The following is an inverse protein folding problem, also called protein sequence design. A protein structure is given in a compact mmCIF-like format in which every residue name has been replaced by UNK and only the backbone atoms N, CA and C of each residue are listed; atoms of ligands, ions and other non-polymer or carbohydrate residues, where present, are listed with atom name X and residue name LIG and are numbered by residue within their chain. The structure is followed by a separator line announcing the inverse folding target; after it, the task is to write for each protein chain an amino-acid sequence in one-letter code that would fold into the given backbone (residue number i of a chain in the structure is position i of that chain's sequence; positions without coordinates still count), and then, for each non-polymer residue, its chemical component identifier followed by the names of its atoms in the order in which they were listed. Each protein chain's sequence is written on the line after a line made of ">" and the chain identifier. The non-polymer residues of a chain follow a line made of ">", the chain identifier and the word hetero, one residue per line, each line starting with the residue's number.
data_IF_741612870366
#
_entry.id   IF_741612870366
#
_cell.length_a   1.000
_cell.length_b   1.000
_cell.length_c   1.000
_cell.angle_alpha   90.00
_cell.angle_beta   90.00
_cell.angle_gamma   90.00
#
_symmetry.space_group_name_H-M   'P 1'
#
loop_
_entity.id
_entity.type
_entity.pdbx_description
1 polymer ?
#
# COMPACT_ATOMS: atom_id res chain seq x y z
N UNK A 1 19.22 35.00 2.37
CA UNK A 1 17.75 34.38 1.74
C UNK A 1 18.12 32.79 1.11
N UNK A 2 16.60 32.01 1.79
CA UNK A 2 17.29 31.03 1.57
C UNK A 2 16.27 30.85 0.42
N UNK A 3 16.88 30.26 -1.22
CA UNK A 3 16.79 30.26 -2.25
C UNK A 3 15.64 28.95 -1.94
N UNK A 4 14.46 29.00 -2.83
CA UNK A 4 13.56 28.17 -2.56
C UNK A 4 13.74 27.54 -3.60
N UNK A 5 13.58 27.18 -4.25
CA UNK A 5 13.75 26.71 -5.54
C UNK A 5 13.96 25.10 -5.75
N UNK A 6 14.68 24.84 -4.68
CA UNK A 6 15.08 23.18 -4.46
C UNK A 6 14.31 22.83 -3.11
N UNK A 7 12.96 23.66 -2.81
CA UNK A 7 12.35 23.20 -1.65
C UNK A 7 11.46 22.08 -2.21
N UNK A 8 11.75 20.67 -1.74
CA UNK A 8 10.70 19.66 -1.92
C UNK A 8 9.76 19.69 -0.95
N UNK A 9 8.22 19.60 -1.17
CA UNK A 9 7.28 19.44 0.02
C UNK A 9 7.35 17.72 -0.58
N UNK A 10 6.84 17.07 0.43
CA UNK A 10 6.50 15.66 0.70
C UNK A 10 5.21 15.45 0.85
N UNK A 11 4.71 14.32 -0.53
CA UNK A 11 3.29 14.97 -0.74
C UNK A 11 2.20 15.13 0.10
N UNK A 12 2.30 13.73 0.71
CA UNK A 12 1.38 12.86 1.49
C UNK A 12 1.80 12.53 3.06
N UNK A 13 2.75 13.36 3.72
CA UNK A 13 3.08 13.07 4.73
C UNK A 13 3.25 14.38 5.24
N UNK A 14 3.20 14.40 6.81
CA UNK A 14 3.34 15.17 7.81
C UNK A 14 4.77 15.57 7.85
N UNK A 15 5.68 15.21 7.08
CA UNK A 15 6.94 15.27 7.69
C UNK A 15 7.72 16.63 6.93
N UNK A 16 8.37 17.00 7.24
CA UNK A 16 9.03 18.50 6.94
C UNK A 16 9.52 17.87 5.37
N UNK A 17 9.57 19.52 4.79
CA UNK A 17 9.91 19.61 3.64
C UNK A 17 11.54 19.61 3.46
N UNK A 18 12.22 19.20 2.39
CA UNK A 18 13.70 18.41 2.27
C UNK A 18 14.32 19.92 0.92
N UNK A 19 15.48 20.07 1.47
CA UNK A 19 16.46 20.96 0.78
C UNK A 19 16.75 19.81 -0.52
N UNK A 20 16.40 19.55 -1.59
CA UNK A 20 16.74 18.38 -2.39
C UNK A 20 17.52 19.44 -3.09
N UNK A 21 18.63 18.06 -3.78
CA UNK A 21 20.07 18.75 -4.84
C UNK A 21 19.39 19.36 -5.71
N UNK A 22 17.80 17.76 -6.40
CA UNK A 22 17.52 17.97 -7.71
C UNK A 22 16.28 17.20 -7.73
N UNK A 23 15.76 17.87 -8.07
CA UNK A 23 13.88 16.71 -8.68
C UNK A 23 14.18 16.00 -10.11
N UNK A 24 14.43 14.59 -10.34
CA UNK A 24 14.27 14.12 -11.90
C UNK A 24 12.67 13.30 -11.60
N UNK A 25 12.12 13.57 -13.34
CA UNK A 25 10.78 12.76 -13.00
C UNK A 25 10.76 11.35 -14.30
N UNK A 26 12.02 11.40 -14.91
CA UNK A 26 12.27 10.39 -15.48
C UNK A 26 14.03 9.96 -15.76
N UNK A 27 13.77 8.41 -15.75
CA UNK A 27 14.74 7.64 -15.32
C UNK A 27 15.05 7.14 -16.66
N UNK A 28 16.83 7.18 -17.37
CA UNK A 28 16.75 6.43 -18.44
C UNK A 28 18.41 5.52 -18.45
N UNK A 29 19.01 5.11 -19.24
CA UNK A 29 20.20 5.03 -18.79
C UNK A 29 21.74 5.66 -19.13
N UNK A 30 21.07 7.28 -19.51
CA UNK A 30 21.84 8.20 -19.80
C UNK A 30 21.63 8.97 -18.55
N UNK A 31 20.70 9.20 -17.51
CA UNK A 31 20.68 9.81 -15.95
C UNK A 31 21.80 9.14 -15.27
N UNK A 32 21.83 7.43 -15.54
CA UNK A 32 22.49 6.54 -14.35
C UNK A 32 24.04 6.67 -15.25
N UNK A 33 24.18 6.93 -16.57
CA UNK A 33 25.80 7.66 -16.65
C UNK A 33 25.88 8.99 -15.95
N UNK A 34 25.24 9.80 -15.91
CA UNK A 34 25.68 11.32 -15.51
C UNK A 34 25.66 10.94 -14.17
N UNK A 35 24.56 9.88 -13.67
CA UNK A 35 24.57 10.11 -12.03
C UNK A 35 26.13 9.81 -11.47
N UNK A 36 26.58 8.08 -12.50
CA UNK A 36 27.75 7.92 -11.89
C UNK A 36 29.03 8.82 -11.71
N UNK A 37 29.13 9.48 -13.24
CA UNK A 37 30.04 10.50 -13.53
C UNK A 37 30.29 11.47 -12.42
N UNK A 38 29.05 12.13 -11.81
CA UNK A 38 29.43 13.13 -10.55
C UNK A 38 29.14 12.19 -9.41
N UNK A 39 29.16 11.33 -8.84
CA UNK A 39 28.97 10.59 -8.11
C UNK A 39 30.68 10.27 -7.35
N UNK A 40 31.63 11.40 -7.63
CA UNK A 40 32.91 11.28 -7.26
C UNK A 40 32.45 12.27 -5.83
N UNK A 41 31.64 12.95 -5.28
CA UNK A 41 31.08 13.11 -4.75
C UNK A 41 29.85 13.16 -3.73
N UNK A 42 30.05 11.27 -3.51
CA UNK A 42 28.97 10.27 -2.65
C UNK A 42 27.35 10.88 -2.99
N UNK A 43 27.05 10.80 -4.15
CA UNK A 43 25.92 11.44 -4.70
C UNK A 43 24.87 10.08 -4.56
N UNK A 44 23.55 11.01 -3.64
CA UNK A 44 22.60 9.41 -2.74
C UNK A 44 21.58 9.97 -3.66
N UNK A 45 20.05 8.90 -3.84
CA UNK A 45 19.09 8.56 -4.73
C UNK A 45 17.78 8.52 -3.65
N UNK A 46 16.73 9.49 -3.28
CA UNK A 46 15.29 8.98 -3.13
C UNK A 46 14.54 9.18 -3.80
N UNK A 47 13.68 8.07 -3.85
CA UNK A 47 12.72 7.45 -4.44
C UNK A 47 11.57 8.44 -3.95
N UNK A 48 10.64 9.01 -4.95
CA UNK A 48 9.12 9.48 -4.55
C UNK A 48 8.31 8.39 -5.51
N UNK A 49 7.21 7.52 -4.52
CA UNK A 49 6.36 7.31 -5.28
C UNK A 49 4.85 7.43 -5.07
N UNK A 50 4.61 7.32 -3.67
CA UNK A 50 3.07 7.93 -3.07
C UNK A 50 3.76 9.16 -2.43
N UNK A 51 4.66 8.91 -1.83
CA UNK A 51 5.37 10.25 -0.93
C UNK A 51 4.52 10.17 0.45
N UNK A 52 4.61 9.27 1.03
CA UNK A 52 3.99 8.81 2.41
C UNK A 52 4.82 9.05 3.66
N UNK A 53 6.26 9.02 3.43
CA UNK A 53 6.99 8.71 4.07
C UNK A 53 8.34 9.60 3.92
N UNK A 54 8.86 10.53 5.13
CA UNK A 54 9.96 10.88 4.56
C UNK A 54 11.22 10.65 4.04
N UNK A 55 10.95 9.36 3.62
CA UNK A 55 12.27 8.70 2.71
C UNK A 55 11.94 8.84 1.54
N UNK A 56 11.16 9.40 1.16
CA UNK A 56 11.26 10.24 -0.64
C UNK A 56 11.96 11.40 -0.77
N UNK A 57 12.61 12.18 0.24
CA UNK A 57 13.39 13.22 0.08
C UNK A 57 14.40 13.15 0.75
N UNK A 58 15.49 13.88 1.19
CA UNK A 58 16.23 14.13 1.60
C UNK A 58 17.21 15.66 1.21
N UNK A 59 17.41 16.10 2.60
CA UNK A 59 18.62 17.41 1.60
C UNK A 59 19.94 17.23 1.24
N UNK A 60 20.18 17.66 -0.05
CA UNK A 60 21.10 17.75 -0.73
C UNK A 60 21.15 16.01 -1.60
N UNK A 61 20.02 15.45 -1.48
CA UNK A 61 19.94 14.51 -2.30
C UNK A 61 19.11 14.62 -3.74
N UNK A 62 19.45 13.64 -4.36
CA UNK A 62 18.38 13.79 -5.96
C UNK A 62 17.47 12.94 -5.07
N UNK A 63 16.01 13.21 -5.51
CA UNK A 63 14.90 12.44 -5.70
C UNK A 63 14.26 12.45 -6.92
N UNK A 64 14.00 11.14 -7.38
CA UNK A 64 13.58 10.79 -8.48
C UNK A 64 12.04 10.70 -8.22
N UNK A 65 10.99 11.73 -8.59
CA UNK A 65 9.77 11.63 -8.35
C UNK A 65 8.95 11.29 -9.52
N UNK A 66 8.29 9.28 -9.49
CA UNK A 66 7.94 8.50 -10.05
C UNK A 66 6.59 9.02 -10.94
N UNK A 67 5.92 10.14 -9.78
CA UNK A 67 4.26 10.27 -9.77
C UNK A 67 4.09 11.14 -11.25
N UNK A 68 5.21 11.56 -11.98
CA UNK A 68 4.84 12.50 -13.07
C UNK A 68 4.75 11.71 -14.35
N UNK A 69 5.38 10.64 -14.81
CA UNK A 69 5.92 10.03 -15.66
C UNK A 69 5.63 8.22 -15.99
N UNK A 70 5.74 7.97 -14.44
CA UNK A 70 5.49 6.80 -14.20
C UNK A 70 3.88 6.25 -13.47
N UNK A 71 2.66 6.46 -14.37
CA UNK A 71 1.68 6.56 -13.61
C UNK A 71 0.45 6.12 -14.26
N UNK A 72 1.12 4.99 -15.54
CA UNK A 72 0.23 4.48 -16.34
C UNK A 72 -0.40 3.66 -15.69
N UNK A 73 -1.83 3.07 -15.94
CA UNK A 73 -2.65 2.20 -15.43
C UNK A 73 -3.16 1.20 -16.70
N UNK A 74 -2.75 -0.09 -16.74
CA UNK A 74 -3.21 -0.92 -18.40
C UNK A 74 -3.97 -2.05 -17.45
N UNK A 75 -4.87 -2.43 -17.57
CA UNK A 75 -5.77 -3.31 -17.26
C UNK A 75 -6.19 -4.59 -18.34
N UNK A 76 -5.31 -5.79 -18.00
CA UNK A 76 -5.67 -6.74 -18.78
C UNK A 76 -7.13 -7.63 -18.64
N UNK A 77 -7.99 -7.79 -19.32
CA UNK A 77 -9.33 -8.48 -18.94
C UNK A 77 -9.53 -9.94 -19.32
N UNK A 78 -8.06 -10.27 -20.02
CA UNK A 78 -7.83 -11.91 -20.13
C UNK A 78 -7.60 -12.30 -18.92
N UNK A 79 -6.34 -11.81 -18.72
CA UNK A 79 -5.75 -12.39 -17.09
C UNK A 79 -6.03 -11.87 -16.43
N UNK A 80 -6.87 -10.88 -15.84
CA UNK A 80 -7.12 -10.38 -14.51
C UNK A 80 -5.94 -9.43 -14.33
N UNK A 81 -4.84 -9.74 -15.05
CA UNK A 81 -3.61 -8.47 -14.60
C UNK A 81 -3.90 -7.29 -14.67
N UNK A 82 -3.22 -6.43 -13.78
CA UNK A 82 -3.08 -5.28 -14.11
C UNK A 82 -1.84 -4.24 -13.88
N UNK A 83 -1.02 -3.92 -14.93
CA UNK A 83 0.29 -3.19 -14.66
C UNK A 83 -0.10 -1.68 -14.67
N UNK A 84 1.50 -1.52 -13.72
CA UNK A 84 0.59 0.31 -12.87
C UNK A 84 2.33 0.85 -12.86
N UNK A 85 2.54 1.70 -13.85
CA UNK A 85 3.89 2.52 -13.47
C UNK A 85 3.83 2.88 -11.54
N UNK A 86 5.37 2.90 -11.49
CA UNK A 86 5.87 2.94 -10.06
C UNK A 86 5.29 4.27 -9.48
N UNK A 87 4.47 5.76 -10.09
CA UNK A 87 4.20 6.47 -9.63
C UNK A 87 2.64 6.71 -8.70
N UNK A 88 1.94 5.86 -9.70
CA UNK A 88 0.50 5.18 -9.34
C UNK A 88 0.25 4.88 -7.80
N UNK A 89 -1.04 6.01 -7.67
CA UNK A 89 -1.21 5.61 -6.08
C UNK A 89 -2.52 4.60 -5.84
N UNK A 90 -2.48 4.11 -4.65
CA UNK A 90 -3.72 2.88 -4.52
C UNK A 90 -4.97 3.61 -4.73
N UNK A 91 -5.26 5.35 -4.29
CA UNK A 91 -6.71 5.54 -4.92
C UNK A 91 -6.59 5.12 -6.27
N UNK A 92 -6.07 5.72 -7.67
CA UNK A 92 -6.04 5.67 -8.32
C UNK A 92 -6.55 3.97 -9.23
N UNK A 93 -5.54 2.83 -8.51
CA UNK A 93 -5.39 1.81 -8.89
C UNK A 93 -6.94 1.60 -8.37
N UNK A 94 -7.71 1.91 -7.43
CA UNK A 94 -8.68 0.76 -6.97
C UNK A 94 -10.07 1.39 -7.66
N UNK A 95 -10.06 2.86 -8.23
CA UNK A 95 -10.93 3.65 -9.43
C UNK A 95 -10.80 2.84 -10.65
N UNK A 96 -9.78 2.24 -11.35
CA UNK A 96 -9.22 1.86 -12.31
C UNK A 96 -9.86 0.13 -12.24
N UNK A 97 -9.81 -0.28 -11.27
CA UNK A 97 -10.28 -1.29 -10.70
C UNK A 97 -12.06 -1.41 -10.62
N UNK A 98 -12.30 -0.71 -10.34
CA UNK A 98 -13.80 -0.85 -9.96
C UNK A 98 -14.64 -0.39 -11.44
N UNK A 99 -13.41 -0.07 -12.35
CA UNK A 99 -14.96 0.12 -13.55
C UNK A 99 -14.38 -1.56 -14.55
N UNK A 100 -13.90 -2.58 -13.77
CA UNK A 100 -13.44 -3.83 -13.85
C UNK A 100 -14.42 -4.82 -12.79
N UNK A 101 -15.36 -4.18 -12.00
CA UNK A 101 -15.67 -5.32 -10.73
C UNK A 101 -14.74 -5.92 -10.52
N UNK A 102 -13.51 -5.30 -10.17
CA UNK A 102 -12.22 -6.03 -9.35
C UNK A 102 -11.49 -5.35 -8.55
N UNK A 103 -10.75 -6.10 -7.50
CA UNK A 103 -10.20 -5.75 -6.33
C UNK A 103 -8.82 -5.91 -6.11
N UNK A 104 -8.01 -4.98 -5.18
CA UNK A 104 -6.69 -5.47 -4.67
C UNK A 104 -6.49 -5.71 -3.53
N UNK A 105 -5.62 -6.22 -3.05
CA UNK A 105 -5.80 -6.21 -1.08
C UNK A 105 -4.64 -5.34 -0.97
N UNK A 106 -5.24 -4.16 -0.77
CA UNK A 106 -4.45 -3.22 0.15
C UNK A 106 -4.88 -2.47 1.24
N UNK A 107 -4.05 -1.62 2.29
CA UNK A 107 -4.65 -1.10 2.91
C UNK A 107 -5.62 -0.14 3.14
N UNK A 108 -5.98 0.07 4.29
CA UNK A 108 -7.05 1.39 4.10
C UNK A 108 -6.76 2.87 3.80
N UNK A 109 -5.41 2.99 4.21
CA UNK A 109 -5.23 4.05 3.29
C UNK A 109 -4.99 4.19 1.92
N UNK A 110 -6.06 5.43 1.00
CA UNK A 110 -5.55 5.45 -0.65
C UNK A 110 -3.94 6.15 -0.87
N UNK A 111 -3.51 7.02 -0.61
CA UNK A 111 -2.15 7.66 -0.38
C UNK A 111 -1.05 6.70 -0.53
N UNK A 112 -0.53 5.91 -0.26
CA UNK A 112 0.76 4.93 -0.47
C UNK A 112 0.65 4.46 -1.98
N UNK A 113 2.00 4.43 -2.70
CA UNK A 113 2.55 4.28 -3.73
C UNK A 113 2.70 2.66 -3.61
N UNK A 114 3.81 2.62 -4.91
CA UNK A 114 3.84 0.83 -5.21
C UNK A 114 4.68 0.28 -3.99
N UNK A 115 5.58 1.06 -2.87
CA UNK A 115 6.42 1.31 -2.40
C UNK A 115 5.30 0.14 -1.37
N UNK A 116 4.24 0.71 -0.61
CA UNK A 116 3.64 -0.21 -0.14
C UNK A 116 3.38 -1.84 -0.52
N UNK A 117 3.36 -1.87 -1.51
CA UNK A 117 2.93 -3.47 -2.13
C UNK A 117 4.51 -4.08 -2.21
N UNK A 118 5.28 -3.22 -2.50
CA UNK A 118 6.95 -3.76 -2.52
C UNK A 118 7.81 -4.10 -0.98
N UNK A 119 7.12 -3.77 -0.19
CA UNK A 119 7.45 -4.11 1.42
C UNK A 119 6.44 -4.96 1.91
N UNK A 120 5.46 -5.09 1.47
CA UNK A 120 4.37 -6.22 1.99
C UNK A 120 3.18 -6.16 1.91
N UNK A 121 2.40 -4.66 2.10
CA UNK A 121 1.07 -4.57 2.17
C UNK A 121 -0.26 -5.37 2.69
N UNK A 122 -0.46 -5.09 4.02
CA UNK A 122 -1.12 -5.63 5.26
C UNK A 122 -2.49 -5.20 4.57
N UNK A 123 -3.27 -6.05 4.11
CA UNK A 123 -5.10 -5.61 3.68
C UNK A 123 -6.08 -6.44 4.61
N UNK A 124 -7.33 -6.04 5.18
CA UNK A 124 -8.60 -6.17 5.13
C UNK A 124 -8.77 -7.87 5.09
N UNK A 125 -8.38 -7.66 3.41
CA UNK A 125 -8.20 -8.83 2.38
C UNK A 125 -7.15 -9.95 2.58
N UNK A 126 -6.36 -9.73 3.17
CA UNK A 126 -4.69 -10.81 4.09
C UNK A 126 -5.01 -12.21 3.59
N UNK A 127 -6.33 -12.07 4.61
CA UNK A 127 -6.38 -13.30 5.36
C UNK A 127 -7.19 -14.85 4.24
N UNK A 128 -7.23 -13.72 3.02
CA UNK A 128 -8.46 -14.49 2.13
C UNK A 128 -7.33 -14.89 0.95
N UNK A 129 -6.78 -13.26 0.20
CA UNK A 129 -5.74 -13.39 -1.11
C UNK A 129 -4.39 -13.30 -0.91
N UNK A 130 -3.51 -13.47 0.62
CA UNK A 130 -2.64 -12.87 0.85
C UNK A 130 -1.87 -11.49 1.09
N UNK A 131 -0.92 -10.84 1.36
CA UNK A 131 -0.03 -9.53 1.19
C UNK A 131 -0.45 -9.26 -0.46
N UNK A 132 -0.36 -7.80 -0.17
CA UNK A 132 -0.38 -7.35 -1.55
C UNK A 132 0.70 -7.41 -2.36
N UNK A 133 1.67 -7.72 -1.73
CA UNK A 133 2.96 -8.19 -2.28
C UNK A 133 3.24 -9.52 -3.15
N UNK A 134 2.23 -10.64 -2.61
CA UNK A 134 2.09 -12.20 -2.87
C UNK A 134 1.48 -11.99 -4.71
N UNK A 135 0.82 -10.91 -5.18
CA UNK A 135 0.27 -10.18 -6.08
C UNK A 135 0.91 -10.19 -7.06
N UNK A 136 2.12 -9.65 -6.89
CA UNK A 136 3.55 -8.89 -7.38
C UNK A 136 3.64 -10.14 -8.98
N UNK A 137 3.27 -10.02 -9.80
CA UNK A 137 3.71 -11.24 -11.19
C UNK A 137 5.10 -10.29 -11.82
N UNK A 138 4.73 -9.38 -12.41
CA UNK A 138 6.02 -8.85 -12.80
C UNK A 138 6.75 -6.97 -12.54
N UNK A 139 7.67 -7.38 -12.60
CA UNK A 139 8.34 -5.91 -12.47
C UNK A 139 9.39 -5.48 -13.53
N UNK A 140 9.60 -4.30 -13.89
CA UNK A 140 10.42 -3.21 -14.64
C UNK A 140 10.65 -2.26 -13.97
N UNK A 141 12.12 -2.15 -14.00
CA UNK A 141 12.80 -0.95 -13.40
C UNK A 141 14.81 -0.82 -13.81
N UNK A 142 15.30 -0.16 -12.82
CA UNK A 142 16.69 -0.56 -12.64
C UNK A 142 17.41 -0.35 -11.23
N UNK A 143 18.40 -1.18 -11.54
CA UNK A 143 19.41 -1.24 -10.55
C UNK A 143 19.93 -0.60 -9.99
N UNK A 144 20.84 -0.24 -9.27
CA UNK A 144 21.24 0.96 -8.41
C UNK A 144 22.67 1.61 -9.90
N UNK A 145 23.20 0.38 -10.41
CA UNK A 145 24.35 0.45 -11.20
C UNK A 145 23.16 0.93 -12.45
N UNK A 146 22.14 1.66 -12.73
CA UNK A 146 21.73 1.32 -14.17
C UNK A 146 21.27 0.94 -15.32
N UNK A 147 21.46 -0.60 -14.63
CA UNK A 147 21.17 -1.53 -16.02
C UNK A 147 19.89 -1.71 -15.78
N UNK A 148 19.04 -1.47 -16.74
CA UNK A 148 17.54 -1.73 -17.32
C UNK A 148 17.38 -3.44 -16.55
N UNK A 149 16.18 -3.90 -16.29
CA UNK A 149 15.48 -5.13 -16.02
C UNK A 149 14.13 -5.39 -16.31
N UNK A 150 14.02 -6.43 -16.72
CA UNK A 150 12.26 -6.42 -17.09
C UNK A 150 12.02 -8.04 -16.52
N UNK A 151 10.95 -8.67 -15.47
CA UNK A 151 11.22 -9.80 -14.61
C UNK A 151 9.37 -10.08 -14.51
N UNK A 152 9.40 -11.45 -14.88
CA UNK A 152 7.60 -11.96 -15.15
C UNK A 152 7.89 -13.05 -14.29
N UNK A 153 7.51 -13.56 -13.45
CA UNK A 153 7.02 -15.22 -12.22
C UNK A 153 7.02 -16.01 -13.03
N UNK A 154 6.07 -16.06 -14.68
CA UNK A 154 5.34 -17.21 -14.89
C UNK A 154 6.14 -17.01 -16.07
N UNK A 155 7.92 -16.85 -16.66
CA UNK A 155 8.71 -16.63 -17.56
C UNK A 155 10.15 -17.02 -16.57
N UNK A 156 10.30 -16.61 -15.62
CA UNK A 156 11.64 -17.23 -15.33
C UNK A 156 12.33 -18.16 -15.55
N UNK A 157 13.27 -18.65 -16.13
CA UNK A 157 14.08 -19.25 -16.19
C UNK A 157 14.92 -19.60 -15.70
N UNK A 158 15.66 -18.62 -15.11
CA UNK A 158 16.94 -18.56 -14.71
C UNK A 158 17.06 -18.59 -13.12
N UNK A 159 17.74 -19.07 -12.08
CA UNK A 159 17.83 -18.75 -10.85
C UNK A 159 18.46 -17.79 -10.15
N UNK A 160 19.40 -17.12 -10.72
CA UNK A 160 19.66 -15.81 -10.79
C UNK A 160 18.56 -14.68 -10.87
N UNK A 161 17.85 -14.99 -11.42
CA UNK A 161 16.58 -14.02 -12.18
C UNK A 161 15.58 -14.01 -10.77
N UNK A 162 14.85 -15.33 -10.67
CA UNK A 162 14.15 -15.95 -9.21
C UNK A 162 14.93 -15.08 -8.08
N UNK A 163 15.77 -15.52 -7.55
CA UNK A 163 16.57 -14.85 -6.62
C UNK A 163 16.34 -13.09 -6.63
N UNK A 164 16.43 -12.60 -7.77
CA UNK A 164 16.49 -10.90 -7.81
C UNK A 164 14.81 -10.54 -7.46
N UNK A 165 14.04 -11.33 -8.06
CA UNK A 165 12.69 -11.23 -8.24
C UNK A 165 12.11 -11.73 -6.57
N UNK A 166 13.00 -12.18 -5.92
CA UNK A 166 12.56 -12.77 -4.04
C UNK A 166 13.14 -11.22 -3.66
N UNK A 167 14.49 -11.23 -4.35
CA UNK A 167 14.67 -9.75 -3.39
C UNK A 167 13.97 -8.45 -3.70
N UNK A 168 13.44 -8.33 -4.89
CA UNK A 168 12.46 -7.21 -4.87
C UNK A 168 11.32 -7.36 -3.97
N UNK A 169 10.55 -8.37 -3.29
CA UNK A 169 9.69 -8.75 -2.78
C UNK A 169 10.61 -8.37 -1.57
N UNK A 170 10.00 -6.94 -1.00
CA UNK A 170 10.62 -6.78 1.03
C UNK A 170 11.65 -6.18 0.63
N UNK A 171 12.98 -5.71 -0.33
CA UNK A 171 13.92 -5.28 -0.99
C UNK A 171 14.28 -4.40 -1.66
N UNK A 172 12.69 -3.83 -2.48
CA UNK A 172 12.68 -3.44 -3.70
C UNK A 172 13.78 -1.81 -3.36
N UNK A 173 13.56 -1.35 -2.08
CA UNK A 173 13.95 0.09 -1.86
C UNK A 173 15.17 0.30 -2.13
N UNK A 174 15.81 -1.02 -1.76
CA UNK A 174 17.59 -0.63 -1.48
C UNK A 174 18.30 -0.98 -2.37
N UNK A 175 17.93 -1.56 -3.54
CA UNK A 175 18.67 -1.91 -4.72
C UNK A 175 18.13 -1.31 -6.07
N UNK A 176 17.05 -1.18 -6.24
CA UNK A 176 16.16 -0.76 -7.47
C UNK A 176 15.61 0.20 -7.71
N UNK A 177 15.38 0.89 -8.52
CA UNK A 177 13.59 1.95 -8.87
C UNK A 177 13.18 1.03 -9.43
N UNK A 178 12.22 0.98 -9.14
CA UNK A 178 10.66 0.27 -10.06
C UNK A 178 9.58 1.42 -10.93
N UNK A 179 9.90 0.53 -12.01
CA UNK A 179 9.09 2.20 -12.93
C UNK A 179 7.72 1.63 -13.55
N UNK A 180 7.74 0.21 -13.02
CA UNK A 180 6.25 -0.51 -13.68
C UNK A 180 5.95 -2.11 -12.25
N UNK A 181 5.18 -2.12 -12.36
CA UNK A 181 4.36 -3.56 -11.75
C UNK A 181 3.48 -3.67 -12.53
N UNK A 182 3.40 -5.28 -12.71
CA UNK A 182 2.15 -6.28 -13.05
C UNK A 182 1.43 -7.05 -11.40
N UNK A 183 0.68 -6.88 -11.39
CA UNK A 183 -0.14 -7.55 -10.19
C UNK A 183 -1.42 -7.98 -10.89
N UNK A 184 -1.93 -9.49 -10.05
CA UNK A 184 -3.24 -10.08 -10.01
C UNK A 184 -4.01 -9.84 -9.53
N UNK A 185 -4.93 -9.41 -9.81
CA UNK A 185 -6.42 -8.61 -9.20
C UNK A 185 -7.14 -9.65 -9.24
N UNK A 186 -8.73 -9.40 -8.10
CA UNK A 186 -9.34 -10.61 -7.81
C UNK A 186 -10.66 -9.87 -7.79
N UNK A 187 -11.66 -10.98 -8.23
CA UNK A 187 -13.54 -10.67 -8.74
C UNK A 187 -13.76 -9.62 -6.95
N UNK A 188 -14.53 -8.58 -7.24
CA UNK A 188 -15.15 -7.63 -6.16
C UNK A 188 -16.11 -8.32 -6.05
N UNK A 189 -16.42 -8.41 -3.95
CA UNK A 189 -17.67 -8.95 -3.86
C UNK A 189 -17.99 -7.93 -2.72
N UNK A 190 -19.34 -7.97 -2.07
CA UNK A 190 -20.01 -7.49 -0.91
C UNK A 190 -18.89 -7.00 -0.22
N UNK A 191 -19.08 -6.46 1.50
CA UNK A 191 -18.30 -5.81 2.19
C UNK A 191 -19.34 -5.42 3.74
N UNK A 192 -19.38 -6.44 4.26
CA UNK A 192 -19.57 -6.09 5.59
C UNK A 192 -18.64 -5.66 6.50
N UNK A 193 -18.86 -4.44 6.87
CA UNK A 193 -18.01 -3.59 8.26
C UNK A 193 -18.42 -3.65 9.62
N UNK A 194 -17.78 -3.63 10.44
CA UNK A 194 -17.83 -3.73 12.14
C UNK A 194 -17.09 -2.67 12.83
N UNK A 195 -17.63 -1.55 12.84
CA UNK A 195 -16.31 -0.30 13.50
C UNK A 195 -17.19 0.44 14.30
N UNK A 196 -15.85 1.22 15.25
CA UNK A 196 -16.49 1.80 16.68
C UNK A 196 -15.34 1.85 17.38
N UNK A 197 -15.85 2.29 18.51
CA UNK A 197 -14.73 2.48 19.86
C UNK A 197 -15.44 1.12 21.20
N UNK A 198 -14.26 0.56 21.65
CA UNK A 198 -14.48 -0.20 22.34
C UNK A 198 -13.25 -0.27 23.62
N UNK A 199 -13.70 -0.81 24.63
CA UNK A 199 -12.59 -0.44 25.90
C UNK A 199 -11.50 -2.00 25.83
N UNK A 200 -11.04 -1.87 26.61
CA UNK A 200 -9.85 -3.03 27.06
C UNK A 200 -10.36 -4.33 27.10
N UNK A 201 -10.85 -4.49 28.01
CA UNK A 201 -12.08 -5.72 27.82
C UNK A 201 -12.58 -6.33 27.00
N UNK A 202 -13.23 -5.59 26.03
CA UNK A 202 -13.94 -5.85 24.58
C UNK A 202 -12.92 -6.18 23.77
N UNK A 203 -12.17 -5.91 23.50
CA UNK A 203 -10.65 -6.25 22.55
C UNK A 203 -10.21 -7.30 23.44
N UNK A 204 -9.92 -8.02 24.35
CA UNK A 204 -9.54 -9.24 25.05
C UNK A 204 -10.03 -10.18 24.22
N UNK A 205 -12.02 -9.82 24.22
CA UNK A 205 -12.43 -11.17 23.76
C UNK A 205 -12.47 -10.78 22.74
N UNK A 206 -12.49 -9.90 21.53
CA UNK A 206 -12.36 -9.89 20.66
C UNK A 206 -11.48 -10.55 19.90
N UNK A 207 -10.09 -9.96 20.40
CA UNK A 207 -8.77 -11.24 19.83
C UNK A 207 -9.18 -12.31 20.17
N UNK A 208 -9.50 -13.16 20.84
CA UNK A 208 -9.80 -14.22 21.56
C UNK A 208 -10.35 -14.68 20.26
N UNK A 209 -11.77 -14.08 19.87
CA UNK A 209 -13.17 -14.69 19.04
C UNK A 209 -12.18 -14.49 17.75
N UNK A 210 -11.70 -13.27 17.47
CA UNK A 210 -10.84 -13.19 16.02
C UNK A 210 -10.41 -14.63 15.73
N UNK A 211 -9.44 -15.28 16.81
CA UNK A 211 -8.94 -16.78 16.48
C UNK A 211 -9.92 -17.54 15.40
N UNK A 212 -11.29 -17.50 15.78
CA UNK A 212 -11.98 -18.20 15.03
C UNK A 212 -12.48 -17.58 13.80
N UNK A 213 -12.33 -16.52 13.45
CA UNK A 213 -12.80 -15.93 12.21
C UNK A 213 -12.69 -16.84 11.03
N UNK A 214 -13.33 -16.92 9.95
CA UNK A 214 -12.83 -17.66 8.45
C UNK A 214 -12.18 -16.75 7.74
N UNK A 215 -11.89 -17.48 6.89
CA UNK A 215 -10.69 -16.44 6.22
C UNK A 215 -11.14 -15.44 5.34
N UNK A 216 -12.39 -15.20 5.24
CA UNK A 216 -12.92 -13.80 4.31
C UNK A 216 -13.21 -12.51 5.34
N UNK A 217 -12.90 -12.96 6.95
CA UNK A 217 -12.92 -11.66 7.60
C UNK A 217 -11.57 -11.71 8.43
N UNK A 218 -11.29 -10.22 8.90
CA UNK A 218 -10.09 -9.80 9.62
C UNK A 218 -10.70 -8.81 10.54
N UNK A 219 -10.36 -8.57 11.90
CA UNK A 219 -9.48 -7.07 12.73
C UNK A 219 -8.83 -6.89 11.93
N UNK A 220 -8.52 -5.07 12.74
CA UNK A 220 -7.58 -4.12 12.77
C UNK A 220 -8.21 -3.39 14.13
N UNK A 221 -7.39 -2.93 14.50
CA UNK A 221 -7.67 -2.14 16.18
C UNK A 221 -6.58 -0.50 15.64
N UNK A 222 -6.79 0.25 16.29
CA UNK A 222 -5.69 1.45 16.37
C UNK A 222 -6.02 1.84 17.87
N UNK A 223 -4.95 2.12 18.56
CA UNK A 223 -4.72 2.41 19.77
C UNK A 223 -4.22 4.11 19.80
N UNK A 224 -5.44 4.34 19.99
CA UNK A 224 -5.58 6.32 20.36
C UNK A 224 -5.37 6.74 22.24
N UNK A 225 -6.52 7.75 22.57
CA UNK A 225 -7.05 8.07 23.41
C UNK A 225 -7.39 6.96 24.23
N UNK A 226 -8.34 6.58 22.35
CA UNK A 226 -9.80 4.94 23.31
C UNK A 226 -9.40 3.82 21.95
N UNK A 227 -9.93 2.85 22.17
CA UNK A 227 -9.65 1.53 21.03
C UNK A 227 -10.44 1.80 19.79
N UNK A 228 -10.17 2.19 18.57
CA UNK A 228 -10.90 1.65 17.97
C UNK A 228 -10.89 0.66 17.21
N UNK A 229 -11.85 -0.24 16.83
CA UNK A 229 -11.92 -1.84 16.17
C UNK A 229 -12.36 -1.39 15.06
N UNK A 230 -11.91 -2.32 13.96
CA UNK A 230 -12.58 -2.30 12.43
C UNK A 230 -12.60 -3.85 12.07
N UNK A 231 -13.43 -4.42 11.55
CA UNK A 231 -13.47 -5.99 11.24
C UNK A 231 -14.31 -5.76 9.99
N UNK A 232 -13.62 -6.42 9.09
CA UNK A 232 -14.07 -6.58 7.63
C UNK A 232 -14.07 -7.94 7.35
N UNK A 233 -15.94 -8.29 6.52
CA UNK A 233 -16.16 -9.40 5.72
C UNK A 233 -16.38 -9.67 4.63
N UNK A 234 -15.39 -9.80 4.14
CA UNK A 234 -15.90 -10.02 2.64
C UNK A 234 -17.09 -10.98 2.09
N UNK A 235 -18.17 -10.84 1.35
CA UNK A 235 -19.12 -11.91 1.11
C UNK A 235 -19.23 -12.47 -0.36
N UNK A 236 -18.17 -13.41 -0.58
CA UNK A 236 -18.10 -13.99 -1.88
C UNK A 236 -19.55 -15.22 -1.85
N UNK A 237 -19.78 -15.97 -1.16
CA UNK A 237 -20.83 -16.78 -1.13
C UNK A 237 -21.96 -16.79 0.08
N UNK A 238 -22.85 -17.42 -0.40
CA UNK A 238 -24.05 -17.68 0.89
C UNK A 238 -23.66 -18.09 2.25
N UNK A 239 -22.51 -18.96 2.18
CA UNK A 239 -21.97 -19.85 3.59
C UNK A 239 -21.15 -18.01 4.09
N UNK A 240 -20.60 -17.28 3.19
CA UNK A 240 -20.11 -15.80 4.10
C UNK A 240 -21.29 -15.15 4.35
N UNK A 241 -22.28 -14.84 3.93
CA UNK A 241 -23.23 -14.38 4.18
C UNK A 241 -23.99 -14.65 5.45
N UNK A 242 -24.20 -15.90 5.78
CA UNK A 242 -24.70 -16.30 6.80
C UNK A 242 -23.49 -16.23 8.00
N UNK A 243 -22.63 -16.58 8.05
CA UNK A 243 -21.32 -15.89 8.86
C UNK A 243 -21.60 -14.56 9.40
N UNK A 244 -21.51 -13.62 8.12
CA UNK A 244 -21.31 -12.35 8.65
C UNK A 244 -22.66 -12.37 9.19
N UNK A 245 -23.79 -12.70 9.10
CA UNK A 245 -25.20 -12.26 9.71
C UNK A 245 -24.99 -12.85 11.39
N UNK A 246 -24.33 -14.19 11.49
CA UNK A 246 -23.90 -14.65 12.74
C UNK A 246 -23.51 -14.06 13.21
N UNK A 247 -21.94 -13.19 12.96
CA UNK A 247 -21.70 -12.22 13.69
C UNK A 247 -21.99 -10.90 13.96
N UNK A 248 -23.30 -10.37 12.80
CA UNK A 248 -23.83 -9.50 12.87
C UNK A 248 -24.48 -9.07 14.90
N UNK A 249 -25.03 -10.63 14.45
CA UNK A 249 -26.01 -10.80 16.07
C UNK A 249 -24.85 -10.91 17.47
N UNK A 250 -24.19 -11.19 17.21
CA UNK A 250 -22.44 -11.51 18.19
C UNK A 250 -22.14 -10.68 18.78
N UNK A 251 -21.65 -9.37 17.74
CA UNK A 251 -21.26 -8.26 17.59
C UNK A 251 -21.86 -7.09 18.36
N UNK A 252 -23.39 -7.25 18.46
CA UNK A 252 -24.78 -6.31 19.37
C UNK A 252 -24.79 -6.18 20.46
N UNK A 253 -23.55 -7.12 21.27
CA UNK A 253 -23.25 -6.36 22.42
C UNK A 253 -22.30 -5.75 23.13
N UNK A 254 -21.59 -5.57 21.77
CA UNK A 254 -20.78 -4.03 21.88
C UNK A 254 -21.69 -2.78 21.46
N UNK A 255 -22.11 -1.70 22.25
CA UNK A 255 -22.94 -1.28 21.78
C UNK A 255 -22.69 -0.31 20.55
N UNK A 256 -21.25 0.51 20.75
CA UNK A 256 -20.80 1.03 19.96
C UNK A 256 -20.39 0.70 18.93
N UNK A 257 -20.54 -0.45 18.34
CA UNK A 257 -19.84 -0.93 17.29
C UNK A 257 -21.11 -0.33 16.13
N UNK A 258 -20.64 0.06 14.96
CA UNK A 258 -21.76 0.42 13.62
C UNK A 258 -21.32 -0.64 13.06
N UNK A 259 -22.95 -0.98 12.17
CA UNK A 259 -22.44 -2.02 10.87
C UNK A 259 -23.01 -1.19 9.10
N UNK A 260 -21.67 -0.97 8.89
CA UNK A 260 -22.08 -0.46 7.26
C UNK A 260 -21.72 -2.01 6.26
N UNK A 261 -22.25 -1.83 5.28
CA UNK A 261 -22.01 -2.59 3.77
C UNK A 261 -22.05 -1.52 2.57
N UNK A 262 -20.76 -2.05 2.51
CA UNK A 262 -20.26 -1.45 0.77
C UNK A 262 -20.35 -2.91 -0.92
N UNK A 263 -20.85 -2.15 -1.81
CA UNK A 263 -20.80 -3.34 -2.79
C UNK A 263 -19.53 -3.69 -3.47
N UNK A 264 -17.92 -2.92 -2.59
CA UNK A 264 -16.86 -3.86 -3.12
C UNK A 264 -15.92 -2.95 -1.34
N UNK A 265 -14.87 -3.56 -1.57
CA UNK A 265 -13.57 -3.42 -0.82
C UNK A 265 -12.78 -1.98 -1.48
N UNK A 266 -13.38 -1.52 -2.79
CA UNK A 266 -12.79 -0.79 -3.11
C UNK A 266 -13.55 0.61 -2.75
N UNK A 267 -14.23 0.55 -1.79
CA UNK A 267 -15.75 1.69 -1.27
C UNK A 267 -15.54 2.01 0.11
N UNK A 268 -14.20 0.66 0.98
CA UNK A 268 -13.52 1.19 1.82
C UNK A 268 -12.73 1.64 2.14
N UNK A 269 -12.85 3.08 2.47
CA UNK A 269 -11.48 4.03 2.42
C UNK A 269 -11.86 4.57 4.10
N UNK A 270 -11.27 4.07 5.10
CA UNK A 270 -11.89 4.35 6.38
C UNK A 270 -11.18 4.50 7.05
N UNK A 271 -10.68 6.43 7.48
CA UNK A 271 -10.40 6.30 9.20
C UNK A 271 -11.53 7.19 9.44
N UNK A 272 -11.76 6.81 10.44
CA UNK A 272 -13.40 7.63 10.93
C UNK A 272 -12.74 9.48 11.13
N UNK A 273 -13.37 10.47 10.61
CA UNK A 273 -12.99 11.80 10.74
C UNK A 273 -12.49 12.04 12.13
N UNK A 274 -13.25 11.33 13.24
CA UNK A 274 -12.94 11.37 14.45
C UNK A 274 -11.45 11.06 14.80
N UNK A 275 -10.82 10.10 14.46
CA UNK A 275 -9.91 9.93 14.66
C UNK A 275 -8.76 10.61 13.45
N UNK A 276 -8.31 11.72 14.37
CA UNK A 276 -7.68 12.41 13.56
C UNK A 276 -5.97 11.90 13.38
N UNK A 277 -6.05 11.44 12.97
CA UNK A 277 -4.42 10.22 12.64
C UNK A 277 -3.38 11.59 12.61
N UNK A 278 -3.69 12.27 11.86
CA UNK A 278 -2.77 13.37 10.95
C UNK A 278 -2.23 14.09 12.44
N UNK A 279 -3.28 13.95 13.45
CA UNK A 279 -2.93 15.57 14.55
C UNK A 279 -2.16 14.75 15.80
N UNK A 280 -2.00 13.71 15.89
CA UNK A 280 -1.34 12.84 16.37
C UNK A 280 -0.35 13.63 16.62
N UNK A 281 0.36 14.75 17.71
CA UNK A 281 1.40 15.26 17.96
C UNK A 281 2.64 14.12 18.57
N UNK A 282 3.77 14.75 18.13
CA UNK A 282 4.84 13.61 17.89
C UNK A 282 5.30 12.58 19.30
N UNK A 283 4.53 12.92 20.14
CA UNK A 283 4.30 12.19 21.81
C UNK A 283 3.37 11.43 21.69
N UNK A 284 2.12 11.07 20.49
CA UNK A 284 1.56 9.87 21.00
C UNK A 284 1.79 8.79 19.71
N UNK A 285 2.44 7.78 20.42
CA UNK A 285 2.46 6.38 19.23
C UNK A 285 1.20 5.98 18.97
N UNK A 286 0.76 6.11 17.57
CA UNK A 286 -0.50 5.18 17.27
C UNK A 286 0.00 3.96 16.55
N UNK A 287 -0.10 2.83 16.94
CA UNK A 287 0.17 1.90 16.62
C UNK A 287 -1.31 0.75 15.23
N UNK A 288 -1.42 0.77 14.16
CA UNK A 288 -2.55 -0.16 14.20
C UNK A 288 -1.50 -1.42 13.97
N UNK A 289 -2.45 -2.48 14.16
CA UNK A 289 -2.42 -3.78 14.29
C UNK A 289 -3.47 -4.38 13.33
N UNK A 290 -2.86 -5.58 12.96
CA UNK A 290 -3.84 -6.34 11.90
C UNK A 290 -3.55 -8.32 12.39
N UNK A 291 -4.91 -8.66 12.42
CA UNK A 291 -5.13 -10.40 12.77
C UNK A 291 -5.94 -10.63 11.68
#
# INVERSE_FOLDING_TARGET
>A
MIDKSNLFKVPNSNSNDAKIKKIVYEIDKSFFEKFKKDSTNKEYLCICSGGTTSGCAKDNYITVDLRKNYNQIKFDKKTGIINIGGGVLMDDLLKNLDEFNRTFPIGLSTLPGIGYILTGGISPLSRRYGLAIDSVISVKGFFGNGEYFSLNNEKIIEEKELKIMEGIKGAAPFFTIITEIGLKTFKSYPIKIFEGFINKNELEELIIKSEEFPKNMSTQWIFSDQIYIYIVAEIKTEKDKILAEKYTVDFKKYSSLKIRNYKSFNDVRFFPKELNLFELNSNNHSEVISL
#
